data_IF_603098841450
#
_entry.id   IF_603098841450
#
_cell.length_a   1.000
_cell.length_b   1.000
_cell.length_c   1.000
_cell.angle_alpha   90.00
_cell.angle_beta   90.00
_cell.angle_gamma   90.00
#
_symmetry.space_group_name_H-M   'P 1'
#
loop_
_entity.id
_entity.type
_entity.pdbx_description
1 polymer ?
#
# COMPACT_ATOMS: atom_id res chain seq x y z
N UNK A 1 3.01 -2.95 4.83
CA UNK A 1 3.39 -2.28 5.30
C UNK A 1 4.60 -1.87 6.35
N UNK A 2 5.06 -3.28 6.78
CA UNK A 2 6.61 -3.39 7.59
C UNK A 2 7.55 -2.87 6.57
N UNK A 3 7.80 -3.09 5.29
CA UNK A 3 8.71 -2.91 4.18
C UNK A 3 8.87 -1.06 4.18
N UNK A 4 7.61 -0.55 3.97
CA UNK A 4 8.13 0.80 4.42
C UNK A 4 8.18 1.49 5.37
N UNK A 5 7.85 1.29 6.50
CA UNK A 5 8.76 1.55 7.95
C UNK A 5 10.02 1.32 7.89
N UNK A 6 10.45 -0.17 7.54
CA UNK A 6 11.84 -0.25 7.40
C UNK A 6 12.72 0.39 6.26
N UNK A 7 11.90 0.99 5.39
CA UNK A 7 13.22 2.12 4.05
C UNK A 7 12.87 3.53 5.26
N UNK A 8 12.11 3.88 5.56
CA UNK A 8 11.56 5.13 6.07
C UNK A 8 12.87 4.78 7.69
N UNK A 9 12.41 3.99 8.08
CA UNK A 9 13.85 4.48 9.16
C UNK A 9 15.11 4.38 9.03
N UNK A 10 15.45 2.97 8.03
CA UNK A 10 16.93 2.82 7.49
C UNK A 10 17.13 4.35 6.37
N UNK A 11 16.75 5.04 6.02
CA UNK A 11 16.86 6.37 4.89
C UNK A 11 17.00 7.29 6.28
N UNK A 12 16.46 7.74 7.31
CA UNK A 12 16.74 8.80 8.62
C UNK A 12 17.81 8.73 9.26
N UNK A 13 18.96 7.36 8.92
CA UNK A 13 19.81 7.23 10.07
C UNK A 13 20.88 7.37 8.94
N UNK A 14 20.41 8.15 7.67
CA UNK A 14 21.70 8.05 6.23
C UNK A 14 21.65 9.84 6.16
N UNK A 15 23.06 10.17 6.50
CA UNK A 15 23.43 11.37 6.04
C UNK A 15 23.41 11.42 4.34
N UNK A 16 23.84 10.84 3.73
CA UNK A 16 23.56 10.62 2.13
C UNK A 16 22.31 10.35 1.69
N UNK A 17 21.41 10.59 2.66
CA UNK A 17 19.94 10.48 2.13
C UNK A 17 19.44 11.66 2.24
N UNK A 18 19.56 12.56 2.48
CA UNK A 18 19.21 14.16 2.89
C UNK A 18 19.56 15.02 1.18
N UNK A 19 18.11 15.39 1.45
CA UNK A 19 17.22 16.28 0.14
C UNK A 19 17.26 15.15 -0.96
N UNK A 20 17.38 14.16 -0.78
CA UNK A 20 16.94 12.96 -1.68
C UNK A 20 15.95 12.81 -1.84
N UNK A 21 14.99 12.35 -3.28
CA UNK A 21 13.46 12.08 -3.74
C UNK A 21 13.60 10.78 -4.02
N UNK A 22 13.10 9.60 -2.61
CA UNK A 22 13.26 7.94 -3.18
C UNK A 22 11.43 7.70 -3.02
N UNK A 23 11.72 7.20 -4.17
CA UNK A 23 10.09 5.57 -4.35
C UNK A 23 10.51 4.95 -3.34
N UNK A 24 9.49 4.15 -2.56
CA UNK A 24 9.08 3.27 -1.79
C UNK A 24 7.98 2.54 -2.23
N UNK A 25 7.83 1.00 -2.73
CA UNK A 25 6.78 0.31 -3.06
C UNK A 25 7.29 -1.16 -3.59
N UNK A 26 6.38 -1.98 -3.93
CA UNK A 26 6.31 -3.17 -4.55
C UNK A 26 6.23 -3.00 -5.83
N UNK A 27 6.61 -3.91 -6.46
CA UNK A 27 7.52 -3.99 -7.84
C UNK A 27 5.69 -5.11 -8.70
N UNK A 28 5.22 -5.53 -7.53
CA UNK A 28 4.20 -6.70 -7.99
C UNK A 28 2.95 -5.64 -8.93
N UNK A 29 2.34 -5.83 -10.27
CA UNK A 29 1.92 -4.83 -10.74
C UNK A 29 0.26 -6.07 -10.65
N UNK A 30 -0.55 -4.66 -10.42
CA UNK A 30 -2.28 -5.87 -10.78
C UNK A 30 -3.29 -4.92 -11.31
N UNK A 31 -4.26 -5.36 -11.86
CA UNK A 31 -5.29 -4.30 -12.07
C UNK A 31 -6.21 -4.34 -10.85
N UNK A 32 -7.08 -3.42 -10.89
CA UNK A 32 -8.45 -2.93 -9.85
C UNK A 32 -9.10 -4.12 -9.95
N UNK A 33 -9.36 -5.06 -10.92
CA UNK A 33 -10.55 -6.03 -11.14
C UNK A 33 -9.66 -7.04 -10.27
N UNK A 34 -8.70 -7.37 -10.85
CA UNK A 34 -7.72 -8.59 -10.20
C UNK A 34 -7.60 -8.25 -8.63
N UNK A 35 -6.78 -7.03 -8.60
CA UNK A 35 -7.29 -6.94 -7.01
C UNK A 35 -8.51 -7.79 -6.36
N UNK A 36 -9.36 -7.01 -6.52
CA UNK A 36 -11.21 -6.65 -5.97
C UNK A 36 -11.26 -8.60 -6.04
N UNK A 37 -11.28 -9.35 -7.20
CA UNK A 37 -11.08 -10.54 -7.25
C UNK A 37 -10.48 -11.86 -6.12
N UNK A 38 -8.83 -10.75 -5.85
CA UNK A 38 -8.08 -11.91 -5.14
C UNK A 38 -8.27 -11.46 -3.71
N UNK A 39 -8.81 -9.92 -3.33
CA UNK A 39 -9.43 -9.33 -2.35
C UNK A 39 -10.96 -10.32 -1.54
N UNK A 40 -11.92 -10.60 -2.40
CA UNK A 40 -12.87 -11.38 -2.00
C UNK A 40 -12.58 -13.09 -1.98
N UNK A 41 -11.67 -13.54 -2.63
CA UNK A 41 -10.85 -14.91 -2.42
C UNK A 41 -10.54 -15.01 -1.43
N UNK A 42 -9.45 -14.01 -0.56
CA UNK A 42 -8.45 -13.93 0.35
C UNK A 42 -9.11 -13.93 1.29
N UNK A 43 -10.40 -12.99 1.60
CA UNK A 43 -11.18 -12.88 2.89
C UNK A 43 -12.69 -13.57 2.83
N UNK A 44 -12.41 -14.89 2.02
CA UNK A 44 -13.56 -16.15 2.47
C UNK A 44 -15.01 -14.55 2.27
N UNK A 45 -15.11 -13.84 1.07
CA UNK A 45 -16.06 -13.39 1.10
C UNK A 45 -17.18 -13.71 0.13
N UNK A 46 -18.58 -13.34 0.55
CA UNK A 46 -19.39 -13.42 -0.64
C UNK A 46 -20.20 -12.43 -1.43
N UNK A 47 -19.08 -11.39 -1.45
CA UNK A 47 -19.50 -10.17 -2.40
C UNK A 47 -18.91 -10.54 -3.53
N UNK A 48 -19.76 -9.86 -4.53
CA UNK A 48 -19.65 -9.92 -6.00
C UNK A 48 -18.64 -8.37 -6.38
N UNK A 49 -18.14 -8.78 -7.11
CA UNK A 49 -16.90 -7.77 -7.95
C UNK A 49 -17.79 -7.06 -8.74
N UNK A 50 -18.69 -5.50 -8.89
CA UNK A 50 -18.60 -5.07 -9.69
C UNK A 50 -18.78 -3.59 -10.51
N UNK A 51 -18.66 -3.48 -11.59
CA UNK A 51 -17.94 -2.75 -12.24
C UNK A 51 -18.94 -1.38 -12.59
N UNK A 52 -18.47 -0.34 -12.16
CA UNK A 52 -19.34 0.88 -12.19
C UNK A 52 -18.53 1.83 -13.26
N UNK A 53 -19.33 3.28 -13.96
CA UNK A 53 -18.60 3.49 -14.28
C UNK A 53 -17.72 5.27 -13.50
N UNK A 54 -16.54 4.94 -14.22
CA UNK A 54 -15.67 6.04 -13.36
C UNK A 54 -16.20 7.53 -13.27
N UNK A 55 -17.34 8.27 -14.01
CA UNK A 55 -17.87 9.09 -13.80
C UNK A 55 -19.21 8.95 -12.26
N UNK A 56 -19.67 8.06 -12.54
CA UNK A 56 -20.01 7.42 -11.02
C UNK A 56 -19.82 6.99 -9.77
N UNK A 57 -18.06 6.86 -9.67
CA UNK A 57 -17.40 6.12 -8.61
C UNK A 57 -16.40 7.58 -8.47
N UNK A 58 -16.06 8.93 -9.00
CA UNK A 58 -15.23 9.96 -8.86
C UNK A 58 -16.18 11.33 -9.71
N UNK A 59 -15.71 12.60 -8.98
CA UNK A 59 -15.80 13.86 -9.01
C UNK A 59 -15.57 13.99 -10.57
N UNK A 60 -16.55 15.03 -11.32
CA UNK A 60 -15.66 16.12 -12.68
C UNK A 60 -14.68 16.18 -12.48
N UNK A 61 -13.74 15.83 -13.28
CA UNK A 61 -12.25 16.13 -13.46
C UNK A 61 -11.33 15.61 -12.47
N UNK A 62 -11.63 14.48 -11.98
CA UNK A 62 -10.67 13.55 -10.72
C UNK A 62 -10.12 12.77 -12.32
N UNK A 63 -8.50 13.11 -12.24
CA UNK A 63 -7.95 12.16 -13.14
C UNK A 63 -6.63 10.82 -12.20
N UNK A 64 -7.06 9.69 -12.59
CA UNK A 64 -6.39 8.50 -11.98
C UNK A 64 -5.40 8.28 -13.13
N UNK A 65 -4.03 7.44 -12.47
CA UNK A 65 -3.35 6.64 -13.01
C UNK A 65 -3.69 5.53 -13.98
N UNK A 66 -3.69 5.12 -14.87
CA UNK A 66 -3.91 4.24 -15.77
C UNK A 66 -3.15 3.16 -15.15
N UNK A 67 -1.92 3.38 -15.20
CA UNK A 67 -0.60 2.42 -14.31
C UNK A 67 0.30 3.24 -13.44
N UNK A 68 0.68 2.82 -12.25
CA UNK A 68 1.74 2.72 -11.78
C UNK A 68 2.76 1.97 -10.83
N UNK A 69 4.03 2.16 -11.51
CA UNK A 69 5.03 1.15 -10.97
C UNK A 69 5.95 1.93 -10.40
N UNK A 70 6.31 2.12 -9.00
CA UNK A 70 7.52 2.52 -8.95
C UNK A 70 8.98 2.24 -8.74
N UNK A 71 10.11 3.33 -9.91
CA UNK A 71 11.28 2.84 -9.87
C UNK A 71 11.76 2.71 -8.77
N UNK A 72 12.26 2.00 -8.23
CA UNK A 72 13.30 1.37 -6.68
C UNK A 72 14.63 1.44 -6.94
N UNK A 73 15.21 1.56 -7.90
CA UNK A 73 16.16 1.67 -8.31
C UNK A 73 17.37 2.27 -7.02
N UNK A 74 16.67 3.65 -6.80
CA UNK A 74 18.06 4.24 -6.26
C UNK A 74 17.86 3.94 -4.70
N UNK A 75 16.83 3.73 -4.00
CA UNK A 75 16.83 3.22 -2.45
C UNK A 75 17.15 1.85 -2.92
N UNK A 76 16.98 0.96 -3.68
CA UNK A 76 18.05 -0.61 -4.01
C UNK A 76 19.45 -0.05 -3.78
N UNK A 77 20.06 1.08 -4.34
CA UNK A 77 21.50 1.59 -4.82
C UNK A 77 22.22 1.33 -3.62
N UNK A 78 20.69 2.23 -2.48
CA UNK A 78 21.37 3.04 -1.03
C UNK A 78 21.58 2.24 -0.01
N UNK A 79 20.50 1.24 -0.04
CA UNK A 79 20.28 0.56 1.12
C UNK A 79 19.80 -1.45 1.13
N UNK A 80 19.93 -1.13 -0.41
CA UNK A 80 19.87 -2.76 -0.76
C UNK A 80 18.56 -2.93 -0.48
N UNK A 81 17.35 -2.21 -0.39
CA UNK A 81 15.87 -2.20 -0.36
C UNK A 81 15.45 -3.16 -1.73
N UNK A 82 14.57 -3.94 -1.19
CA UNK A 82 13.72 -5.05 -2.02
C UNK A 82 12.53 -4.97 -0.99
N UNK A 83 10.88 -4.90 -1.78
CA UNK A 83 9.84 -5.24 -0.93
C UNK A 83 9.97 -6.81 -0.54
N UNK A 84 9.60 -7.12 0.09
CA UNK A 84 9.81 -8.60 0.77
C UNK A 84 8.67 -9.44 1.43
N UNK A 85 7.28 -8.32 1.65
CA UNK A 85 6.08 -8.60 1.47
C UNK A 85 4.96 -8.51 0.15
N UNK A 86 4.90 -9.75 -0.32
CA UNK A 86 4.15 -10.31 -1.15
C UNK A 86 2.25 -9.96 -0.81
N UNK A 87 2.08 -9.17 -2.35
CA UNK A 87 0.54 -8.35 -2.01
C UNK A 87 -0.63 -9.15 -1.25
N UNK A 88 -0.57 -10.82 -0.99
CA UNK A 88 -1.07 -11.61 -0.73
C UNK A 88 -1.49 -11.41 0.63
N UNK A 89 0.27 -11.73 1.17
CA UNK A 89 0.04 -11.16 2.48
C UNK A 89 -0.39 -10.38 3.01
N UNK A 90 0.07 -8.70 2.65
CA UNK A 90 -0.53 -7.57 2.66
C UNK A 90 -2.23 -7.69 2.66
N UNK A 91 -3.03 -8.55 1.86
CA UNK A 91 -4.01 -8.28 1.93
C UNK A 91 -4.65 -9.82 3.06
N UNK A 92 -4.11 -10.47 3.47
CA UNK A 92 -4.32 -11.00 4.90
C UNK A 92 -4.24 -10.46 6.50
N UNK A 93 -2.98 -9.54 6.14
CA UNK A 93 -2.94 -8.94 7.15
C UNK A 93 -4.26 -7.61 6.93
N UNK A 94 -4.58 -6.84 6.17
CA UNK A 94 -5.38 -6.12 6.33
C UNK A 94 -6.61 -6.41 6.34
N UNK A 95 -7.30 -7.48 5.63
CA UNK A 95 -8.18 -8.56 6.12
C UNK A 95 -8.35 -8.89 7.66
N UNK A 96 -7.37 -9.33 8.68
CA UNK A 96 -7.54 -9.71 9.96
C UNK A 96 -7.14 -8.25 10.53
N UNK A 97 -7.32 -7.15 9.98
CA UNK A 97 -7.47 -6.05 10.59
C UNK A 97 -8.44 -5.50 11.13
N UNK A 98 -9.10 -5.71 9.89
CA UNK A 98 -10.95 -5.79 10.22
C UNK A 98 -11.52 -6.16 10.61
N UNK A 99 -11.41 -7.44 10.96
CA UNK A 99 -11.87 -8.59 11.31
C UNK A 99 -12.08 -8.14 13.40
N UNK A 100 -10.87 -7.97 13.39
CA UNK A 100 -10.58 -7.49 15.01
C UNK A 100 -11.72 -6.25 15.08
N UNK A 101 -12.97 -5.71 16.40
CA UNK A 101 -13.28 -4.73 16.57
C UNK A 101 -12.03 -4.02 16.62
N UNK A 102 -12.88 -2.64 16.34
CA UNK A 102 -11.78 -1.24 16.22
C UNK A 102 -11.45 -1.10 18.31
N UNK A 103 -10.03 -1.32 17.74
CA UNK A 103 -10.11 -1.27 19.37
C UNK A 103 -9.58 0.30 19.16
N UNK A 104 -10.09 0.90 20.17
CA UNK A 104 -10.21 2.32 20.45
C UNK A 104 -8.75 2.72 21.07
N UNK A 105 -7.62 3.52 20.41
CA UNK A 105 -6.34 3.94 20.75
C UNK A 105 -6.99 5.04 21.39
N UNK A 106 -6.80 5.32 22.78
CA UNK A 106 -7.10 6.26 23.81
C UNK A 106 -5.71 7.52 23.55
N UNK A 107 -6.71 8.39 22.90
CA UNK A 107 -6.16 9.45 22.50
C UNK A 107 -5.25 10.30 24.02
N UNK A 108 -4.35 10.14 24.27
CA UNK A 108 -3.66 10.53 25.24
C UNK A 108 -3.59 12.22 25.05
N UNK A 109 -4.50 12.81 25.54
CA UNK A 109 -4.25 14.16 25.38
C UNK A 109 -3.11 14.96 26.29
N UNK A 110 -2.27 15.46 26.46
CA UNK A 110 -1.36 15.95 27.18
C UNK A 110 -1.86 17.76 27.23
N UNK A 111 -2.66 18.38 28.04
CA UNK A 111 -2.57 19.64 27.87
C UNK A 111 -0.97 20.33 28.31
#
# INVERSE_FOLDING_TARGET
MRDVVRAVAALSDRHDAMGKVFNVGGMEEISMRALAERAVVLSGSRSEVRLQPYEQAFDSGFEDMSRRVPDVSQIHALLGFRPETPLDDILRDVTASHRRPAESVPVSGRL
#
